data_IF_253434868876
#
_entry.id   IF_253434868876
#
_cell.length_a   1.000
_cell.length_b   1.000
_cell.length_c   1.000
_cell.angle_alpha   90.00
_cell.angle_beta   90.00
_cell.angle_gamma   90.00
#
_symmetry.space_group_name_H-M   'P 1'
#
loop_
_entity.id
_entity.type
_entity.pdbx_description
1 polymer ?
#
# COMPACT_ATOMS: atom_id res chain seq x y z
N UNK A 1 55.63 26.52 76.62
CA UNK A 1 54.32 25.97 76.39
C UNK A 1 53.30 26.28 75.05
N UNK A 2 53.81 27.60 74.32
CA UNK A 2 52.90 28.20 73.07
C UNK A 2 53.38 27.45 72.02
N UNK A 3 54.20 26.77 71.74
CA UNK A 3 54.73 26.17 69.83
C UNK A 3 53.66 24.47 69.95
N UNK A 4 53.31 24.04 70.95
CA UNK A 4 52.44 22.66 70.42
C UNK A 4 51.27 22.78 70.24
N UNK A 5 50.49 23.88 70.71
CA UNK A 5 48.95 23.87 70.73
C UNK A 5 48.77 24.80 68.88
N UNK A 6 49.69 24.88 68.30
CA UNK A 6 49.83 25.96 67.03
C UNK A 6 50.27 24.73 66.21
N UNK A 7 50.90 23.73 66.52
CA UNK A 7 51.02 22.46 65.86
C UNK A 7 49.80 21.39 65.33
N UNK A 8 48.93 21.58 66.80
CA UNK A 8 47.69 20.77 66.76
C UNK A 8 46.87 21.44 65.71
N UNK A 9 46.54 22.95 65.95
CA UNK A 9 46.16 24.01 65.18
C UNK A 9 45.93 23.58 63.66
N UNK A 10 47.21 23.64 63.15
CA UNK A 10 47.47 23.26 61.97
C UNK A 10 47.46 22.14 61.27
N UNK A 11 47.11 21.18 62.13
CA UNK A 11 47.12 19.98 61.68
C UNK A 11 45.39 19.55 61.56
N UNK A 12 44.91 20.22 62.44
CA UNK A 12 43.09 19.94 62.37
C UNK A 12 42.77 21.01 61.32
N UNK A 13 43.21 21.82 60.92
CA UNK A 13 42.69 22.75 59.57
C UNK A 13 43.16 21.96 58.10
N UNK A 14 44.42 21.46 58.76
CA UNK A 14 44.75 20.27 57.29
C UNK A 14 43.95 19.46 57.52
N UNK A 15 43.56 18.63 58.25
CA UNK A 15 43.05 17.83 58.41
C UNK A 15 41.19 17.93 57.74
N UNK A 16 40.61 19.08 58.34
CA UNK A 16 39.48 19.89 57.74
C UNK A 16 39.46 19.91 56.39
N UNK A 17 40.28 20.95 56.04
CA UNK A 17 40.41 20.92 53.73
C UNK A 17 40.41 19.39 53.81
N UNK A 18 41.36 18.84 54.04
CA UNK A 18 41.34 17.08 53.09
C UNK A 18 39.74 16.26 53.69
N UNK A 19 39.70 16.57 54.53
CA UNK A 19 37.62 16.00 55.07
C UNK A 19 36.85 16.82 53.40
N UNK A 20 36.67 18.42 53.62
CA UNK A 20 35.87 18.59 52.82
C UNK A 20 36.21 18.91 51.43
N UNK A 21 37.66 18.28 50.75
CA UNK A 21 38.00 17.82 49.39
C UNK A 21 37.27 16.99 49.39
N UNK A 22 37.48 15.70 50.38
CA UNK A 22 36.92 13.88 49.45
C UNK A 22 35.26 14.38 49.77
N UNK A 23 34.80 14.84 50.76
CA UNK A 23 33.08 14.90 50.57
C UNK A 23 32.95 15.77 49.33
N UNK A 24 33.69 16.43 48.88
CA UNK A 24 33.14 17.47 47.60
C UNK A 24 33.49 16.77 46.08
N UNK A 25 34.69 15.61 46.32
CA UNK A 25 34.66 14.78 45.11
C UNK A 25 33.68 14.14 45.38
N UNK A 26 33.43 13.41 46.53
CA UNK A 26 31.92 12.22 46.62
C UNK A 26 30.66 12.79 46.48
N UNK A 27 30.30 14.20 46.63
CA UNK A 27 29.18 14.89 46.18
C UNK A 27 29.30 14.64 44.42
N UNK A 28 30.04 15.60 44.46
CA UNK A 28 30.31 15.18 42.63
C UNK A 28 30.49 13.93 41.86
N UNK A 29 31.00 12.99 42.38
CA UNK A 29 30.67 11.53 42.08
C UNK A 29 29.53 11.07 41.93
N UNK A 30 28.69 11.97 42.96
CA UNK A 30 27.11 11.15 43.24
C UNK A 30 25.96 12.02 42.57
N UNK A 31 26.88 13.24 41.85
CA UNK A 31 26.08 14.01 40.76
C UNK A 31 25.95 13.09 39.30
N UNK A 32 25.61 11.64 39.35
CA UNK A 32 25.45 10.68 38.50
C UNK A 32 24.70 11.60 37.10
N UNK A 33 25.21 11.81 35.61
CA UNK A 33 24.34 12.40 35.07
C UNK A 33 23.00 11.31 35.00
N UNK A 34 21.85 12.28 34.72
CA UNK A 34 20.76 11.52 34.65
C UNK A 34 20.82 10.50 33.70
N UNK A 35 20.99 9.04 34.26
CA UNK A 35 20.86 8.00 33.16
C UNK A 35 20.11 8.41 31.77
N UNK A 36 20.68 8.38 30.50
CA UNK A 36 20.08 8.78 29.57
C UNK A 36 19.31 7.89 29.26
N UNK A 37 17.91 7.82 29.46
CA UNK A 37 16.76 7.24 29.07
C UNK A 37 16.99 6.85 28.14
N UNK A 38 16.66 4.94 27.52
CA UNK A 38 17.44 4.75 26.05
C UNK A 38 15.87 5.78 25.71
N UNK A 39 16.59 6.13 24.37
CA UNK A 39 15.70 6.61 23.44
C UNK A 39 14.81 5.35 22.50
N UNK A 40 13.89 5.17 22.46
CA UNK A 40 13.00 4.04 21.61
C UNK A 40 12.02 4.27 20.60
N UNK A 41 12.56 3.69 19.70
CA UNK A 41 11.49 3.60 18.24
C UNK A 41 10.38 3.65 18.55
N UNK A 42 9.39 5.01 17.82
CA UNK A 42 7.94 5.06 17.87
C UNK A 42 7.27 5.24 16.59
N UNK A 43 6.09 5.00 15.70
CA UNK A 43 5.96 5.42 14.57
C UNK A 43 4.72 6.93 15.28
N UNK A 44 5.26 7.44 14.55
CA UNK A 44 4.48 8.76 14.19
C UNK A 44 3.80 9.24 13.03
N UNK A 45 2.97 9.85 12.71
CA UNK A 45 2.08 10.48 11.77
C UNK A 45 2.92 11.32 11.11
N UNK A 46 3.62 11.45 10.18
CA UNK A 46 4.33 12.12 8.76
C UNK A 46 3.60 12.69 8.21
N UNK A 47 2.16 13.01 7.50
CA UNK A 47 1.25 13.77 7.43
C UNK A 47 0.13 13.62 8.34
N UNK A 48 -0.79 14.45 8.12
CA UNK A 48 -2.15 14.65 9.25
C UNK A 48 -2.95 13.01 8.18
N UNK A 49 -3.69 12.53 9.22
CA UNK A 49 -4.45 11.16 9.05
C UNK A 49 -6.00 11.61 9.17
N UNK A 50 -6.69 11.69 8.35
CA UNK A 50 -7.99 11.78 8.81
C UNK A 50 -9.10 10.34 9.73
N UNK A 51 -9.61 10.41 10.18
CA UNK A 51 -10.76 9.84 11.00
C UNK A 51 -11.27 8.89 9.48
N UNK A 52 -11.11 7.29 9.96
CA UNK A 52 -11.63 6.32 8.85
C UNK A 52 -10.51 6.26 7.27
N UNK A 53 -9.55 7.02 7.59
CA UNK A 53 -8.55 6.70 6.61
C UNK A 53 -7.72 5.32 6.61
N UNK A 54 -7.44 5.02 5.51
CA UNK A 54 -6.09 3.45 5.71
C UNK A 54 -5.01 4.12 6.08
N UNK A 55 -3.83 3.51 6.79
CA UNK A 55 -2.39 4.62 7.52
C UNK A 55 -2.04 3.54 6.64
N UNK A 56 -1.12 3.97 5.27
CA UNK A 56 -0.43 3.84 4.53
C UNK A 56 1.16 3.57 4.76
N UNK A 57 1.98 3.27 4.37
CA UNK A 57 3.63 3.50 4.56
C UNK A 57 4.24 4.56 4.58
N UNK A 58 3.31 5.42 3.49
CA UNK A 58 4.06 7.14 3.08
C UNK A 58 3.87 8.12 4.14
N UNK A 59 2.26 7.50 4.75
CA UNK A 59 1.78 8.46 6.16
C UNK A 59 2.61 8.59 7.61
N UNK A 60 3.74 7.60 7.70
CA UNK A 60 4.30 7.45 9.04
C UNK A 60 5.59 6.78 8.52
N UNK A 61 6.46 7.42 9.82
CA UNK A 61 8.07 7.43 9.55
C UNK A 61 7.87 6.94 11.05
N UNK A 62 8.82 6.39 11.38
CA UNK A 62 10.13 6.07 12.84
C UNK A 62 10.67 6.91 13.51
N UNK A 63 10.33 7.43 14.39
CA UNK A 63 11.03 8.46 15.19
C UNK A 63 11.74 8.17 17.25
N UNK A 64 12.64 8.44 17.21
CA UNK A 64 13.16 8.25 18.68
C UNK A 64 12.33 8.71 19.79
N UNK A 65 12.39 8.65 20.42
CA UNK A 65 11.61 9.52 21.65
C UNK A 65 12.23 8.99 22.85
N UNK A 66 12.50 9.92 23.84
CA UNK A 66 12.43 9.44 25.25
C UNK A 66 11.79 9.13 26.04
N UNK A 67 10.24 9.93 25.77
CA UNK A 67 8.78 9.32 26.38
C UNK A 67 8.26 8.62 25.41
N UNK A 68 7.45 7.36 25.83
CA UNK A 68 6.60 6.69 25.06
C UNK A 68 5.23 6.24 25.64
N UNK A 69 4.12 7.18 25.21
CA UNK A 69 2.89 6.87 25.21
C UNK A 69 2.47 5.88 25.37
N UNK A 70 1.72 5.09 27.00
CA UNK A 70 1.39 3.58 26.68
C UNK A 70 0.80 3.48 25.13
N UNK A 71 0.80 1.88 25.05
CA UNK A 71 0.29 1.37 23.73
C UNK A 71 0.82 2.28 22.49
N UNK A 72 1.76 3.06 22.26
CA UNK A 72 2.69 3.34 21.11
C UNK A 72 3.02 2.54 20.37
N UNK A 73 2.70 2.09 18.56
CA UNK A 73 3.12 1.52 18.00
C UNK A 73 4.58 1.82 17.35
N UNK A 74 5.56 0.45 17.74
CA UNK A 74 6.55 0.59 17.66
C UNK A 74 7.37 -0.16 16.53
N UNK A 75 6.49 -0.51 15.50
CA UNK A 75 7.30 -0.95 14.15
C UNK A 75 5.60 -0.43 13.01
N UNK A 76 6.85 -0.04 11.69
CA UNK A 76 5.47 0.26 11.03
C UNK A 76 4.79 -0.43 10.44
N UNK A 77 5.00 -1.89 10.70
CA UNK A 77 3.96 -3.12 10.05
C UNK A 77 2.84 -3.01 11.19
N UNK A 78 3.06 -2.83 12.19
CA UNK A 78 1.92 -3.24 13.13
C UNK A 78 0.69 -2.07 12.51
N UNK A 79 0.95 -0.60 11.68
CA UNK A 79 -0.08 0.23 11.51
C UNK A 79 -0.75 0.49 10.08
N UNK A 80 0.57 -0.34 9.31
CA UNK A 80 -0.17 -0.09 8.12
C UNK A 80 -0.94 -0.66 7.54
N UNK A 81 -1.97 -0.62 6.96
CA UNK A 81 -3.36 -0.94 6.55
C UNK A 81 -4.26 -0.88 7.91
N UNK A 82 -3.49 -0.76 8.83
CA UNK A 82 -5.12 0.09 9.80
C UNK A 82 -6.04 1.20 9.52
N UNK A 83 -6.75 1.35 10.12
CA UNK A 83 -8.05 1.83 9.89
C UNK A 83 -7.89 3.08 10.83
N UNK A 84 -7.59 4.31 10.99
CA UNK A 84 -7.81 5.26 12.32
C UNK A 84 -9.10 5.68 12.45
N UNK A 85 -9.18 5.55 14.16
CA UNK A 85 -10.77 5.63 14.18
C UNK A 85 -10.74 7.07 15.07
N UNK A 86 -9.57 7.45 15.27
CA UNK A 86 -9.54 9.38 15.15
C UNK A 86 -8.78 9.86 14.35
N UNK A 87 -8.95 11.82 14.13
CA UNK A 87 -8.08 12.06 13.69
C UNK A 87 -6.51 12.22 13.87
N UNK A 88 -5.33 11.75 13.59
CA UNK A 88 -4.20 11.83 14.05
C UNK A 88 -3.48 12.97 13.05
N UNK A 89 -2.68 13.83 13.90
CA UNK A 89 -2.03 15.16 13.48
C UNK A 89 -0.43 14.65 13.06
N UNK A 90 0.01 15.56 11.84
CA UNK A 90 0.63 15.35 11.66
C UNK A 90 2.44 15.78 12.81
N UNK A 91 3.21 14.41 12.99
CA UNK A 91 4.16 14.23 14.32
C UNK A 91 3.78 14.35 15.61
N UNK A 92 2.55 13.15 16.02
CA UNK A 92 1.71 12.29 16.75
C UNK A 92 1.84 11.28 16.63
N UNK A 93 2.22 10.69 17.69
CA UNK A 93 2.43 9.04 18.11
C UNK A 93 1.43 8.31 17.53
N UNK A 94 1.63 7.54 16.85
CA UNK A 94 0.27 6.41 16.57
C UNK A 94 -0.11 5.66 17.71
N UNK A 95 -0.87 5.35 18.39
CA UNK A 95 -1.43 4.63 19.09
C UNK A 95 -1.91 3.05 18.72
N UNK A 96 -1.98 2.17 19.25
CA UNK A 96 -2.80 1.21 18.97
C UNK A 96 -3.98 1.10 19.04
N UNK A 97 -4.57 1.83 19.96
CA UNK A 97 -6.02 2.04 20.65
C UNK A 97 -6.80 3.06 19.35
N UNK A 98 -5.86 4.16 18.76
CA UNK A 98 -6.21 5.18 17.59
C UNK A 98 -6.51 3.94 16.38
N UNK A 99 -6.04 2.97 16.08
CA UNK A 99 -6.30 2.19 15.18
C UNK A 99 -7.19 0.75 15.03
N UNK A 100 -7.87 0.81 14.14
CA UNK A 100 -8.38 -0.72 14.15
C UNK A 100 -7.60 -1.61 12.99
N UNK A 101 -7.26 -2.30 13.51
CA UNK A 101 -5.84 -3.53 12.48
C UNK A 101 -7.47 -4.17 12.07
N UNK A 102 -7.92 -4.21 10.75
CA UNK A 102 -8.26 -5.56 10.32
C UNK A 102 -7.66 -6.77 9.93
N UNK A 103 -8.14 -7.68 11.07
CA UNK A 103 -7.57 -8.71 10.81
C UNK A 103 -8.48 -9.85 10.18
N UNK A 104 -9.47 -9.61 9.63
CA UNK A 104 -10.98 -10.28 9.54
C UNK A 104 -11.52 -9.63 8.39
N UNK A 105 -12.70 -10.32 7.67
CA UNK A 105 -13.42 -10.06 6.75
C UNK A 105 -14.80 -9.10 7.39
N UNK A 106 -15.11 -9.61 8.56
CA UNK A 106 -15.87 -9.05 9.46
C UNK A 106 -16.15 -7.62 9.70
N UNK A 107 -14.86 -6.71 9.76
CA UNK A 107 -14.47 -5.18 9.89
C UNK A 107 -14.98 -4.39 8.18
N UNK A 108 -15.06 -5.05 7.18
CA UNK A 108 -14.75 -4.36 5.69
C UNK A 108 -16.27 -3.60 5.88
N UNK A 109 -17.15 -3.92 6.68
CA UNK A 109 -18.80 -3.02 6.52
C UNK A 109 -18.18 -1.38 6.88
N UNK A 110 -17.33 -1.16 8.13
CA UNK A 110 -16.80 -0.13 8.65
C UNK A 110 -16.25 0.63 8.11
N UNK A 111 -15.92 -0.04 7.25
CA UNK A 111 -14.75 1.12 5.88
C UNK A 111 -15.52 1.70 4.88
N UNK A 112 -16.59 0.89 4.39
CA UNK A 112 -17.16 1.27 3.19
C UNK A 112 -17.70 2.69 2.67
N UNK A 113 -18.38 3.21 3.84
CA UNK A 113 -19.15 3.96 3.70
C UNK A 113 -20.77 4.21 3.30
N UNK A 114 -21.54 4.78 3.72
CA UNK A 114 -22.74 4.97 2.62
C UNK A 114 -22.73 4.34 1.75
N UNK A 115 -22.03 4.96 0.89
CA UNK A 115 -22.38 4.67 -0.57
C UNK A 115 -21.60 3.62 -1.64
N UNK A 116 -20.41 3.08 -0.76
CA UNK A 116 -19.49 2.15 -1.18
C UNK A 116 -20.03 0.94 -1.11
N UNK A 117 -19.40 -0.30 -1.75
CA UNK A 117 -19.76 -1.37 -1.58
C UNK A 117 -17.91 -2.32 -2.04
N UNK A 118 -17.98 -3.32 -1.14
CA UNK A 118 -16.45 -4.12 -1.44
C UNK A 118 -16.71 -5.11 -2.44
N UNK A 119 -15.82 -5.47 -2.99
CA UNK A 119 -15.85 -6.45 -4.27
C UNK A 119 -14.69 -7.29 -4.00
N UNK A 120 -14.49 -8.47 -4.24
CA UNK A 120 -13.32 -9.17 -4.26
C UNK A 120 -12.81 -9.31 -5.79
N UNK A 121 -11.82 -9.11 -5.95
CA UNK A 121 -11.36 -8.97 -7.13
C UNK A 121 -10.21 -10.38 -7.27
N UNK A 122 -9.79 -11.15 -8.21
CA UNK A 122 -8.91 -12.19 -8.32
C UNK A 122 -7.67 -12.29 -8.58
N UNK A 123 -6.48 -11.69 -7.61
CA UNK A 123 -5.40 -11.19 -8.28
C UNK A 123 -4.52 -12.29 -8.73
N UNK A 124 -4.57 -12.53 -10.23
CA UNK A 124 -3.89 -13.13 -11.15
C UNK A 124 -3.16 -11.92 -11.90
N UNK A 125 -3.12 -10.56 -12.10
CA UNK A 125 -1.79 -9.97 -12.33
C UNK A 125 -0.64 -10.04 -11.48
N UNK A 126 0.40 -9.69 -12.06
CA UNK A 126 1.85 -9.32 -11.94
C UNK A 126 2.58 -9.02 -10.54
N UNK A 127 1.94 -7.80 -10.77
CA UNK A 127 1.70 -6.71 -9.51
C UNK A 127 1.21 -7.18 -8.16
N UNK A 128 0.01 -7.73 -8.31
CA UNK A 128 -0.76 -8.33 -7.20
C UNK A 128 0.30 -9.25 -6.46
N UNK A 129 0.65 -9.95 -7.67
CA UNK A 129 1.54 -11.74 -7.17
C UNK A 129 2.59 -11.55 -6.23
N UNK A 130 3.46 -9.85 -6.95
CA UNK A 130 5.00 -9.81 -6.01
C UNK A 130 4.43 -9.00 -5.22
N UNK A 131 3.23 -8.70 -4.25
CA UNK A 131 3.11 -8.08 -3.23
C UNK A 131 3.33 -6.65 -3.47
N UNK A 132 3.21 -6.25 -4.74
CA UNK A 132 3.20 -4.54 -4.88
C UNK A 132 2.45 -3.98 -4.65
N UNK A 133 0.92 -4.49 -4.22
CA UNK A 133 -0.38 -3.68 -4.11
C UNK A 133 -0.37 -3.75 -2.00
N UNK A 134 -0.59 -3.00 -1.42
CA UNK A 134 -1.15 -2.66 -0.43
C UNK A 134 -2.14 -2.30 -0.03
N UNK A 135 -3.23 -2.58 1.33
CA UNK A 135 -4.13 -1.68 1.80
C UNK A 135 -4.00 -0.38 1.67
N UNK A 136 -5.19 0.12 1.47
CA UNK A 136 -4.77 1.86 1.00
C UNK A 136 -4.22 2.32 0.17
N UNK A 137 -3.84 1.22 -1.10
CA UNK A 137 -3.63 1.75 -2.59
C UNK A 137 -5.13 1.94 -3.16
N UNK A 138 -4.38 2.82 -4.26
CA UNK A 138 -5.55 2.75 -5.41
C UNK A 138 -4.40 2.45 -6.44
N UNK A 139 -5.89 1.31 -7.26
CA UNK A 139 -5.71 0.77 -8.54
C UNK A 139 -6.67 0.73 -9.80
N UNK A 140 -6.23 0.88 -10.89
CA UNK A 140 -6.89 1.41 -11.90
C UNK A 140 -7.32 -0.13 -13.04
N UNK A 141 -8.03 -0.49 -13.19
CA UNK A 141 -8.43 -1.98 -13.89
C UNK A 141 -8.26 -1.34 -15.50
N UNK A 142 -7.78 -2.18 -15.70
CA UNK A 142 -7.20 -2.41 -17.42
C UNK A 142 -8.25 -4.12 -17.57
N UNK A 143 -8.66 -3.89 -19.27
CA UNK A 143 -9.48 -4.90 -18.97
C UNK A 143 -8.97 -5.01 -21.01
N UNK A 144 -8.68 -6.17 -21.65
CA UNK A 144 -8.36 -6.96 -22.59
C UNK A 144 -9.75 -7.62 -23.12
N UNK A 145 -10.48 -7.81 -24.33
CA UNK A 145 -10.97 -8.58 -24.70
C UNK A 145 -10.92 -8.98 -26.48
N UNK A 146 -11.02 -10.00 -26.77
CA UNK A 146 -11.48 -10.54 -27.99
C UNK A 146 -12.88 -9.81 -28.66
N UNK A 147 -12.19 -9.05 -29.65
CA UNK A 147 -13.76 -8.47 -30.65
C UNK A 147 -13.81 -9.20 -31.52
N UNK A 148 -15.23 -9.57 -32.09
CA UNK A 148 -14.52 -10.46 -33.38
C UNK A 148 -15.97 -8.50 -33.91
N UNK A 149 -14.70 -8.25 -35.27
CA UNK A 149 -14.84 -7.31 -36.03
C UNK A 149 -15.70 -7.95 -36.91
N UNK A 150 -17.02 -7.49 -37.08
CA UNK A 150 -17.56 -8.12 -38.47
C UNK A 150 -17.12 -6.55 -39.14
N UNK A 151 -16.67 -6.92 -40.91
CA UNK A 151 -16.62 -5.90 -41.54
C UNK A 151 -17.97 -5.26 -42.12
N UNK A 152 -18.39 -4.06 -42.09
CA UNK A 152 -19.41 -3.62 -42.49
C UNK A 152 -19.20 -3.73 -44.15
N UNK A 153 -20.58 -4.25 -44.09
CA UNK A 153 -20.80 -4.65 -45.77
C UNK A 153 -21.48 -3.74 -46.36
N UNK A 154 -21.05 -2.81 -47.24
CA UNK A 154 -21.27 -1.60 -47.44
C UNK A 154 -22.55 -2.59 -49.03
N UNK A 155 -23.70 -2.20 -48.79
CA UNK A 155 -24.40 -3.09 -49.48
C UNK A 155 -24.91 -2.43 -50.87
N UNK A 156 -23.78 -1.48 -51.27
CA UNK A 156 -23.19 -0.80 -52.74
C UNK A 156 -22.59 -1.61 -53.36
N UNK A 157 -21.66 -2.47 -52.61
CA UNK A 157 -20.48 -3.42 -53.60
C UNK A 157 -21.16 -4.48 -53.84
N UNK A 158 -22.23 -5.27 -53.72
CA UNK A 158 -22.55 -6.22 -53.41
C UNK A 158 -24.19 -6.07 -54.77
N UNK A 159 -23.44 -6.66 -56.06
CA UNK A 159 -24.61 -6.40 -57.38
C UNK A 159 -24.83 -7.51 -58.06
N UNK A 160 -24.43 -8.40 -57.20
CA UNK A 160 -25.44 -10.25 -57.74
C UNK A 160 -25.36 -10.80 -56.60
N UNK A 161 -26.14 -11.75 -56.96
CA UNK A 161 -26.16 -13.06 -55.57
C UNK A 161 -25.46 -14.12 -55.41
N UNK A 162 -24.45 -13.79 -56.30
CA UNK A 162 -23.05 -15.05 -56.16
C UNK A 162 -22.23 -13.85 -55.93
N UNK A 163 -21.67 -13.07 -55.74
CA UNK A 163 -20.88 -12.22 -55.15
C UNK A 163 -21.51 -11.71 -53.41
N UNK A 164 -23.04 -11.91 -53.36
CA UNK A 164 -23.49 -11.66 -51.80
C UNK A 164 -22.86 -13.19 -51.07
N UNK A 165 -23.13 -14.24 -52.14
CA UNK A 165 -22.62 -15.66 -51.19
C UNK A 165 -21.05 -15.89 -51.25
N UNK A 166 -20.13 -15.25 -51.91
CA UNK A 166 -18.81 -14.93 -51.62
C UNK A 166 -18.42 -14.47 -50.55
N UNK A 167 -18.81 -13.07 -50.27
CA UNK A 167 -18.60 -11.65 -49.18
C UNK A 167 -19.44 -13.00 -48.12
N UNK A 168 -20.42 -13.77 -48.08
CA UNK A 168 -21.15 -15.11 -46.84
C UNK A 168 -20.06 -15.53 -46.68
N UNK A 169 -19.08 -15.78 -47.24
CA UNK A 169 -18.71 -16.97 -47.08
C UNK A 169 -17.13 -16.43 -46.64
N UNK A 170 -16.72 -15.35 -46.67
CA UNK A 170 -15.29 -14.04 -46.74
C UNK A 170 -15.84 -13.38 -45.78
N UNK A 171 -16.86 -13.89 -44.69
CA UNK A 171 -16.83 -12.94 -43.18
C UNK A 171 -15.66 -13.21 -42.70
N UNK A 172 -14.25 -12.89 -43.26
CA UNK A 172 -13.16 -12.88 -42.54
C UNK A 172 -13.46 -11.98 -40.70
N UNK A 173 -13.99 -13.40 -39.95
CA UNK A 173 -14.03 -12.82 -38.86
C UNK A 173 -12.55 -12.65 -38.02
N UNK A 174 -11.92 -11.87 -38.07
CA UNK A 174 -10.98 -11.02 -37.80
C UNK A 174 -11.08 -10.84 -36.65
N UNK A 175 -10.41 -11.42 -35.50
CA UNK A 175 -10.11 -11.18 -34.18
C UNK A 175 -9.30 -10.58 -34.04
N UNK A 176 -10.04 -8.89 -33.10
CA UNK A 176 -9.51 -8.21 -32.76
C UNK A 176 -9.21 -7.70 -31.31
N UNK A 177 -8.16 -8.17 -30.55
CA UNK A 177 -7.55 -7.34 -29.02
C UNK A 177 -7.97 -6.12 -29.07
N UNK A 178 -9.01 -6.03 -28.06
CA UNK A 178 -9.25 -4.69 -27.30
C UNK A 178 -8.73 -4.19 -26.53
N UNK A 179 -7.52 -3.36 -25.79
CA UNK A 179 -7.31 -3.50 -24.52
C UNK A 179 -7.81 -1.48 -23.94
N UNK A 180 -8.68 -1.67 -22.87
CA UNK A 180 -9.45 -0.65 -22.46
C UNK A 180 -8.81 0.02 -20.86
N UNK A 181 -8.88 1.01 -20.55
CA UNK A 181 -8.85 1.29 -18.84
C UNK A 181 -10.24 1.58 -19.07
N UNK A 182 -11.48 0.55 -17.94
CA UNK A 182 -12.16 0.56 -17.68
C UNK A 182 -12.57 0.84 -16.10
N UNK A 183 -11.96 0.86 -15.31
CA UNK A 183 -12.22 1.46 -14.05
C UNK A 183 -10.66 1.92 -13.59
N UNK A 184 -11.55 3.35 -12.55
CA UNK A 184 -9.77 3.99 -12.37
C UNK A 184 -9.88 4.19 -10.64
N UNK A 185 -9.10 4.47 -10.34
CA UNK A 185 -9.07 4.88 -8.65
C UNK A 185 -9.73 3.85 -7.32
N UNK A 186 -9.29 2.99 -7.75
CA UNK A 186 -10.39 2.30 -6.94
C UNK A 186 -9.36 1.95 -5.40
N UNK A 187 -9.52 2.16 -4.15
CA UNK A 187 -9.21 2.05 -3.14
C UNK A 187 -8.99 0.37 -2.87
N UNK A 188 -7.69 -0.15 -2.34
CA UNK A 188 -8.29 -1.37 -1.68
C UNK A 188 -7.73 -1.75 -0.45
N UNK A 189 -8.91 -2.22 0.09
CA UNK A 189 -9.57 -2.20 1.26
C UNK A 189 -8.18 -3.53 2.25
N UNK A 190 -8.08 -4.47 1.53
CA UNK A 190 -7.71 -5.36 2.05
C UNK A 190 -6.97 -6.74 0.77
N UNK A 191 -6.13 -7.57 1.59
CA UNK A 191 -5.87 -8.24 0.66
C UNK A 191 -6.11 -9.58 1.52
N UNK A 192 -5.94 -10.88 0.55
CA UNK A 192 -6.45 -12.25 1.08
C UNK A 192 -5.23 -12.78 0.48
N UNK A 193 -4.71 -13.48 1.65
CA UNK A 193 -3.86 -14.16 1.29
C UNK A 193 -3.63 -16.10 1.47
N UNK A 194 -3.25 -16.81 0.63
CA UNK A 194 -3.43 -18.37 1.05
C UNK A 194 -2.72 -18.26 2.60
N UNK A 195 -3.86 -19.14 3.37
CA UNK A 195 -3.40 -19.61 4.41
C UNK A 195 -1.84 -20.45 4.47
N UNK A 196 -0.65 -20.74 4.73
CA UNK A 196 0.19 -21.04 5.04
C UNK A 196 0.47 -22.38 5.79
N UNK A 197 0.33 -23.56 5.44
CA UNK A 197 0.13 -24.87 6.36
C UNK A 197 1.38 -24.77 7.53
N UNK A 198 1.29 -24.61 8.68
CA UNK A 198 1.86 -24.70 10.44
C UNK A 198 3.31 -25.26 10.16
N UNK A 199 3.54 -26.30 8.72
CA UNK A 199 4.74 -27.13 8.99
C UNK A 199 5.73 -25.92 7.66
N UNK A 200 5.86 -25.38 7.39
CA UNK A 200 6.81 -25.20 6.56
C UNK A 200 7.27 -23.32 7.14
N UNK A 201 7.94 -23.03 8.77
CA UNK A 201 8.29 -22.89 9.17
C UNK A 201 10.02 -22.72 9.50
N UNK A 202 10.67 -23.16 8.02
CA UNK A 202 12.25 -22.23 8.23
C UNK A 202 12.48 -21.35 7.30
N UNK A 203 13.30 -20.64 8.26
CA UNK A 203 13.50 -18.93 8.22
C UNK A 203 14.07 -18.92 7.28
N UNK A 204 14.62 -20.13 5.93
CA UNK A 204 15.15 -19.12 4.96
C UNK A 204 14.19 -19.20 3.46
N UNK A 205 12.57 -19.69 4.10
CA UNK A 205 11.62 -19.11 3.25
C UNK A 205 10.32 -18.32 3.43
N UNK A 206 10.52 -17.18 3.44
CA UNK A 206 9.98 -16.12 3.76
C UNK A 206 9.58 -15.84 2.22
N UNK A 207 8.94 -16.83 1.56
CA UNK A 207 8.25 -16.91 0.58
C UNK A 207 6.82 -15.97 0.57
N UNK A 208 6.92 -14.60 -0.12
CA UNK A 208 5.89 -13.64 -0.20
C UNK A 208 4.82 -14.54 -1.00
N UNK A 209 3.43 -15.12 0.05
CA UNK A 209 2.40 -15.63 -0.21
C UNK A 209 2.07 -15.33 -1.39
N UNK A 210 1.41 -16.28 -1.77
CA UNK A 210 0.80 -15.82 -3.11
C UNK A 210 -0.50 -15.29 -2.47
N UNK A 211 -1.22 -14.03 -3.18
CA UNK A 211 -1.89 -13.60 -3.45
C UNK A 211 -3.21 -13.79 -3.88
N UNK A 212 -4.20 -14.19 -3.51
CA UNK A 212 -5.45 -14.51 -3.82
C UNK A 212 -6.49 -13.65 -4.21
N UNK A 213 -6.90 -13.01 -3.56
CA UNK A 213 -8.04 -11.58 -3.81
C UNK A 213 -7.39 -10.28 -3.17
N UNK A 214 -7.64 -9.05 -4.07
CA UNK A 214 -8.45 -8.33 -3.62
C UNK A 214 -9.38 -7.73 -2.83
N UNK A 215 -9.86 -7.36 -1.71
CA UNK A 215 -11.11 -6.32 -1.53
C UNK A 215 -11.28 -4.98 -2.31
N UNK A 216 -11.71 -4.52 -3.06
CA UNK A 216 -11.67 -2.99 -3.21
C UNK A 216 -13.08 -2.55 -3.15
N UNK A 217 -13.12 -1.34 -2.62
CA UNK A 217 -13.71 -0.91 -2.29
C UNK A 217 -14.19 0.63 -3.41
N UNK A 218 -15.37 0.20 -4.05
CA UNK A 218 -15.87 0.41 -5.64
C UNK A 218 -17.50 1.38 -5.29
N UNK A 219 -17.99 1.84 -6.21
CA UNK A 219 -19.65 2.69 -6.91
C UNK A 219 -20.15 1.06 -6.52
N UNK A 220 -21.41 1.06 -6.84
CA UNK A 220 -22.42 0.11 -6.95
C UNK A 220 -22.56 -0.30 -8.20
N UNK A 221 -22.60 0.57 -9.13
CA UNK A 221 -22.32 0.52 -10.79
C UNK A 221 -21.11 -0.42 -11.04
N UNK A 222 -20.19 0.32 -10.47
CA UNK A 222 -18.19 -0.20 -11.06
C UNK A 222 -18.38 -1.68 -10.23
N UNK A 223 -19.15 -1.95 -9.50
CA UNK A 223 -19.15 -3.44 -9.02
C UNK A 223 -20.31 -4.16 -9.82
N UNK A 224 -20.95 -3.87 -10.82
CA UNK A 224 -21.58 -4.66 -11.50
C UNK A 224 -20.70 -4.79 -12.76
N UNK A 225 -19.99 -3.75 -13.31
CA UNK A 225 -18.85 -3.79 -13.99
C UNK A 225 -17.86 -4.80 -14.32
N UNK A 226 -17.02 -4.31 -13.13
CA UNK A 226 -16.08 -5.66 -12.45
C UNK A 226 -16.96 -7.06 -12.37
N UNK A 227 -17.99 -6.93 -12.00
CA UNK A 227 -19.03 -8.35 -12.40
C UNK A 227 -18.47 -9.10 -13.58
N UNK A 228 -19.13 -8.39 -14.32
CA UNK A 228 -19.18 -8.12 -15.93
C UNK A 228 -17.30 -8.77 -16.41
N UNK A 229 -16.65 -8.33 -16.48
CA UNK A 229 -15.01 -8.20 -16.34
C UNK A 229 -15.07 -9.28 -16.38
N UNK A 230 -14.76 -9.81 -15.06
CA UNK A 230 -14.18 -11.21 -14.57
C UNK A 230 -15.21 -12.08 -15.32
N UNK A 231 -16.43 -12.06 -15.22
CA UNK A 231 -17.37 -13.31 -15.99
C UNK A 231 -17.20 -13.44 -17.74
N UNK A 232 -16.33 -12.40 -18.40
CA UNK A 232 -16.12 -12.40 -19.68
C UNK A 232 -15.21 -13.18 -20.06
N UNK A 233 -14.33 -13.07 -21.25
CA UNK A 233 -13.22 -13.91 -21.75
C UNK A 233 -12.34 -13.38 -21.61
N UNK A 234 -12.16 -12.14 -21.03
CA UNK A 234 -11.08 -11.42 -21.50
C UNK A 234 -10.31 -11.13 -20.10
N UNK A 235 -8.79 -10.98 -20.36
CA UNK A 235 -8.14 -10.61 -18.83
C UNK A 235 -8.21 -8.80 -18.41
N UNK A 236 -8.41 -9.61 -16.99
CA UNK A 236 -7.94 -8.84 -16.15
C UNK A 236 -6.84 -8.35 -15.57
N UNK A 237 -6.20 -6.91 -15.86
CA UNK A 237 -4.48 -6.66 -15.22
C UNK A 237 -5.07 -5.32 -14.49
N UNK A 238 -4.19 -4.80 -13.22
CA UNK A 238 -4.24 -4.26 -12.43
C UNK A 238 -3.17 -3.03 -12.95
N UNK A 239 -3.16 -1.67 -12.63
CA UNK A 239 -2.56 -0.67 -12.73
C UNK A 239 -2.35 0.35 -11.53
N UNK A 240 -1.31 0.26 -10.70
CA UNK A 240 -1.15 0.70 -9.42
C UNK A 240 -0.85 2.37 -9.87
N UNK A 241 -1.44 3.08 -8.84
CA UNK A 241 -1.47 4.27 -8.75
C UNK A 241 -0.34 4.67 -7.56
N UNK A 242 0.04 6.06 -8.32
CA UNK A 242 0.63 7.12 -7.54
C UNK A 242 -0.21 7.37 -6.40
N UNK A 243 0.43 7.16 -5.10
CA UNK A 243 -0.72 7.37 -3.75
C UNK A 243 -1.16 8.59 -4.06
N UNK A 244 -1.09 10.11 -4.06
CA UNK A 244 -1.12 11.40 -4.29
C UNK A 244 -2.16 11.83 -5.95
N UNK A 245 -2.19 10.49 -6.36
CA UNK A 245 -2.73 11.07 -7.71
C UNK A 245 -4.48 10.49 -8.10
N UNK A 246 -5.04 11.57 -7.76
CA UNK A 246 -6.65 10.97 -7.72
C UNK A 246 -7.27 11.52 -9.22
N UNK A 247 -6.50 11.66 -10.39
CA UNK A 247 -6.81 12.12 -11.63
C UNK A 247 -7.32 11.40 -12.35
N UNK A 248 -8.29 11.13 -12.66
CA UNK A 248 -8.92 10.05 -14.01
C UNK A 248 -8.24 10.54 -15.14
N UNK A 249 -7.92 9.49 -15.75
CA UNK A 249 -7.26 9.81 -16.90
C UNK A 249 -7.80 9.30 -18.50
N UNK A 250 -7.97 9.98 -19.32
CA UNK A 250 -8.72 10.09 -20.54
C UNK A 250 -7.74 9.39 -21.06
N UNK A 251 -7.80 8.23 -21.64
CA UNK A 251 -7.40 7.03 -22.45
C UNK A 251 -8.18 6.74 -23.39
N UNK A 252 -7.50 6.38 -25.05
CA UNK A 252 -8.32 5.55 -25.85
C UNK A 252 -8.23 4.35 -25.46
N UNK A 253 -9.05 3.59 -26.14
CA UNK A 253 -8.79 1.98 -26.45
C UNK A 253 -8.20 1.64 -27.83
N UNK A 254 -7.22 0.67 -26.97
CA UNK A 254 -5.91 0.03 -28.03
C UNK A 254 -6.11 -1.32 -29.23
N UNK A 255 -6.13 -1.14 -30.09
CA UNK A 255 -6.06 -2.46 -30.71
C UNK A 255 -5.21 -2.42 -31.90
N UNK A 256 -4.95 -3.52 -32.58
CA UNK A 256 -3.92 -3.12 -33.87
C UNK A 256 -3.65 -2.42 -34.55
N UNK A 257 -5.37 -1.66 -34.76
CA UNK A 257 -4.66 -0.47 -35.65
C UNK A 257 -4.22 0.97 -35.07
N UNK A 258 -4.08 0.55 -33.92
CA UNK A 258 -3.94 2.11 -33.36
C UNK A 258 -2.63 1.83 -33.10
N UNK A 259 -2.16 0.73 -32.88
CA UNK A 259 -0.76 0.51 -32.87
C UNK A 259 0.07 0.70 -34.25
N UNK A 260 -0.41 0.36 -35.03
CA UNK A 260 0.07 0.52 -36.69
C UNK A 260 0.19 2.07 -36.85
N UNK A 261 -1.08 3.10 -36.54
CA UNK A 261 -1.22 4.37 -36.95
C UNK A 261 -0.25 5.04 -36.16
N UNK A 262 0.18 4.53 -34.70
CA UNK A 262 0.91 5.36 -33.88
C UNK A 262 2.42 5.31 -33.96
N UNK A 263 2.62 3.84 -34.14
CA UNK A 263 4.19 3.48 -33.54
C UNK A 263 4.66 2.78 -35.18
N UNK A 264 3.94 2.47 -36.12
CA UNK A 264 4.23 2.26 -37.72
C UNK A 264 4.74 0.81 -37.41
N UNK A 265 3.34 0.16 -36.68
CA UNK A 265 3.84 -1.13 -36.44
C UNK A 265 3.13 -2.16 -37.66
N UNK A 266 3.86 -2.70 -38.72
CA UNK A 266 3.54 -3.80 -39.77
C UNK A 266 3.37 -4.61 -39.16
N UNK A 267 1.96 -5.04 -39.64
CA UNK A 267 1.69 -6.92 -39.72
C UNK A 267 2.35 -7.83 -40.55
N UNK A 268 3.34 -8.47 -40.19
CA UNK A 268 3.88 -9.70 -40.89
C UNK A 268 1.83 -10.60 -41.85
N UNK A 269 2.61 -10.40 -43.56
CA UNK A 269 1.69 -11.06 -44.20
C UNK A 269 1.64 -12.51 -44.20
N UNK A 270 0.59 -13.10 -44.45
CA UNK A 270 0.35 -14.13 -44.34
C UNK A 270 1.61 -14.93 -45.51
N UNK A 271 1.95 -15.83 -44.82
CA UNK A 271 2.85 -16.84 -46.00
C UNK A 271 1.88 -17.55 -46.78
N UNK A 272 1.97 -17.51 -47.95
CA UNK A 272 1.45 -17.81 -49.27
C UNK A 272 1.57 -19.61 -49.30
#
# INVERSE_FOLDING_TARGET
MKRRSLLWFVASAVLAILAGAVAMVFLSSRGGEPAAVPKQPVVVARNPIAMNDVIRVDYVTLQERDQIPSGAAVEVQDVVGGTVLRDIAQGEVILMQDIRIITGTRDLPFLLGDDKIAVALQANDILSKWGAVMPGDHVDVLFTLDVILEKPMYLEDVTTAEEAALYAIERDQSLDNVSILTLQNLEVLQIIQEPQPEEAQTEEQAAVLPLQALILKVDPQDAVVLKYLRDSIGKVDLALRSPDNDVLFNVQPVNVNYLMLRYGVVLPQPLE
#
